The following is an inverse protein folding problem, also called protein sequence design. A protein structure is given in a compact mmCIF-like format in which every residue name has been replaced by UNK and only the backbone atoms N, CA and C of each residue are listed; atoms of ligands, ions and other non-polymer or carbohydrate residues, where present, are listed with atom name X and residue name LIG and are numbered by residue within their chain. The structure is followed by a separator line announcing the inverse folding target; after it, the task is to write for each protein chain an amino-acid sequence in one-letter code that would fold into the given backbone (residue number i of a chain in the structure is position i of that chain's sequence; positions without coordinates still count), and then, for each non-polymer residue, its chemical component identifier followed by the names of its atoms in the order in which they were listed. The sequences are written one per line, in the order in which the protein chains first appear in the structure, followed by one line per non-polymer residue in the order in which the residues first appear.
data_IF_550712458764
#
_entry.id   IF_550712458764
#
_cell.length_a   1.000
_cell.length_b   1.000
_cell.length_c   1.000
_cell.angle_alpha   90.00
_cell.angle_beta   90.00
_cell.angle_gamma   90.00
#
_symmetry.space_group_name_H-M   'P 1'
#
loop_
_entity.id
_entity.type
_entity.pdbx_description
1 polymer ?
#
# COMPACT_ATOMS: atom_id res chain seq x y z
N UNK A 1 31.02 5.98 15.94
CA UNK A 1 29.41 5.66 16.26
C UNK A 1 28.77 5.60 14.27
N UNK A 2 28.39 4.94 13.22
CA UNK A 2 27.77 4.94 12.14
C UNK A 2 26.35 5.58 12.91
N UNK A 3 25.86 6.53 12.44
CA UNK A 3 24.86 7.23 12.71
C UNK A 3 24.01 6.46 11.53
N UNK A 4 22.91 5.77 11.75
CA UNK A 4 21.92 4.92 11.17
C UNK A 4 20.86 5.59 11.18
N UNK A 5 21.34 7.03 10.39
CA UNK A 5 20.27 8.21 9.40
C UNK A 5 19.29 7.28 8.70
N UNK A 6 17.66 7.25 9.04
CA UNK A 6 16.68 6.76 8.12
C UNK A 6 16.50 8.04 7.32
N UNK A 7 16.85 7.55 5.69
CA UNK A 7 16.70 8.14 4.92
C UNK A 7 14.78 8.98 4.72
N UNK A 8 14.78 10.14 5.32
CA UNK A 8 13.16 10.25 5.84
C UNK A 8 12.38 10.18 4.36
N UNK A 9 13.03 11.10 3.18
CA UNK A 9 12.82 11.48 2.27
C UNK A 9 12.25 10.45 1.36
N UNK A 10 13.30 9.27 1.20
CA UNK A 10 13.14 8.15 0.70
C UNK A 10 12.07 7.41 1.10
N UNK A 11 11.37 7.75 2.05
CA UNK A 11 10.58 6.58 2.73
C UNK A 11 9.42 7.29 2.52
N UNK A 12 8.79 8.38 2.52
CA UNK A 12 8.01 9.43 1.88
C UNK A 12 7.77 9.10 0.45
N UNK A 13 8.67 9.10 -0.21
CA UNK A 13 8.61 8.66 -1.47
C UNK A 13 8.29 6.88 -2.42
N UNK A 14 8.81 5.69 -0.97
CA UNK A 14 8.00 5.18 -0.82
C UNK A 14 7.06 4.53 -0.73
N UNK A 15 6.03 5.59 0.47
CA UNK A 15 4.70 5.62 0.59
C UNK A 15 4.57 5.88 -0.82
N UNK A 16 4.45 7.43 -0.72
CA UNK A 16 3.73 8.17 -2.37
C UNK A 16 3.49 6.56 -3.43
N UNK A 17 4.84 5.95 -4.03
CA UNK A 17 4.63 4.71 -5.01
C UNK A 17 4.06 3.57 -5.07
N UNK A 18 3.70 3.26 -3.54
CA UNK A 18 2.83 2.35 -3.21
C UNK A 18 1.40 2.75 -3.29
N UNK A 19 1.19 3.81 -3.09
CA UNK A 19 0.10 4.28 -2.84
C UNK A 19 -0.49 4.64 -4.49
N UNK A 20 0.36 5.40 -5.31
CA UNK A 20 0.42 5.33 -6.78
C UNK A 20 0.06 3.80 -7.54
N UNK A 21 1.32 3.13 -7.01
CA UNK A 21 0.83 1.80 -7.74
C UNK A 21 -0.40 0.84 -7.35
N UNK A 22 -1.29 0.52 -6.33
CA UNK A 22 -2.17 0.76 -5.94
C UNK A 22 -3.19 1.14 -6.52
N UNK A 23 -3.51 2.34 -6.70
CA UNK A 23 -4.24 3.17 -7.47
C UNK A 23 -4.36 2.66 -9.03
N UNK A 24 -3.29 2.63 -10.10
CA UNK A 24 -2.73 2.16 -10.79
C UNK A 24 -3.27 0.27 -11.09
N UNK A 25 -3.47 -0.15 -10.37
CA UNK A 25 -3.39 -1.80 -10.05
C UNK A 25 -5.26 -1.76 -10.26
N UNK A 26 -5.69 -1.20 -8.93
CA UNK A 26 -7.45 -0.75 -9.40
C UNK A 26 -7.72 -0.27 -10.37
N UNK A 27 -7.62 0.91 -11.28
CA UNK A 27 -8.07 0.94 -12.62
C UNK A 27 -7.29 -0.06 -13.48
N UNK A 28 -6.69 -0.80 -13.19
CA UNK A 28 -6.14 -1.51 -14.22
C UNK A 28 -7.43 -2.73 -14.43
N UNK A 29 -7.65 -3.27 -12.79
CA UNK A 29 -8.40 -3.99 -12.67
C UNK A 29 -9.98 -4.09 -12.74
N UNK A 30 -10.37 -2.18 -13.09
CA UNK A 30 -11.56 -1.97 -13.35
C UNK A 30 -11.87 -1.94 -15.05
N UNK A 31 -10.59 -1.81 -15.47
CA UNK A 31 -11.07 -1.55 -16.97
C UNK A 31 -10.79 -2.88 -17.71
N UNK A 32 -10.38 -4.19 -16.50
CA UNK A 32 -10.67 -5.75 -17.04
C UNK A 32 -11.76 -6.09 -16.92
N UNK A 33 -12.82 -5.22 -15.60
CA UNK A 33 -14.26 -6.02 -15.38
C UNK A 33 -14.71 -5.17 -16.59
N UNK A 34 -14.62 -3.72 -16.96
CA UNK A 34 -15.53 -3.27 -17.76
C UNK A 34 -14.87 -4.18 -18.93
N UNK A 35 -13.90 -4.87 -19.57
CA UNK A 35 -13.68 -5.01 -20.53
C UNK A 35 -14.26 -6.39 -20.72
N UNK A 36 -14.12 -7.25 -19.67
CA UNK A 36 -15.09 -8.64 -19.26
C UNK A 36 -16.52 -8.60 -19.59
N UNK A 37 -17.40 -7.51 -18.96
CA UNK A 37 -18.83 -7.37 -18.81
C UNK A 37 -19.39 -7.25 -20.38
N UNK A 38 -18.31 -6.56 -20.97
CA UNK A 38 -19.30 -6.42 -22.59
C UNK A 38 -19.60 -7.89 -22.88
N UNK A 39 -18.68 -8.83 -22.95
CA UNK A 39 -18.74 -9.92 -23.11
C UNK A 39 -19.33 -11.21 -22.94
N UNK A 40 -19.77 -10.57 -21.64
CA UNK A 40 -20.59 -11.59 -20.26
C UNK A 40 -21.94 -12.04 -20.71
N UNK A 41 -22.58 -11.34 -21.97
CA UNK A 41 -23.55 -12.11 -22.47
C UNK A 41 -23.29 -12.46 -23.51
N UNK A 42 -22.08 -13.34 -24.24
CA UNK A 42 -22.11 -14.64 -24.91
C UNK A 42 -20.77 -15.94 -23.70
N UNK A 43 -21.13 -15.45 -22.50
CA UNK A 43 -20.56 -16.20 -21.07
C UNK A 43 -21.40 -17.18 -20.90
N UNK A 44 -21.10 -18.71 -21.21
CA UNK A 44 -22.20 -19.53 -20.54
C UNK A 44 -21.84 -19.28 -18.98
N UNK A 45 -23.01 -20.67 -18.32
CA UNK A 45 -22.70 -20.00 -16.61
C UNK A 45 -21.53 -20.34 -15.76
N UNK A 46 -20.80 -21.31 -16.29
CA UNK A 46 -19.25 -22.07 -15.81
C UNK A 46 -18.42 -20.78 -15.73
N UNK A 47 -18.46 -20.24 -17.01
CA UNK A 47 -17.31 -18.91 -17.02
C UNK A 47 -17.63 -17.78 -16.38
N UNK A 48 -18.91 -17.19 -16.03
CA UNK A 48 -19.16 -16.50 -15.14
C UNK A 48 -19.13 -16.67 -13.86
N UNK A 49 -19.31 -17.72 -13.40
CA UNK A 49 -18.69 -18.25 -12.22
C UNK A 49 -17.07 -18.11 -11.67
N UNK A 50 -16.32 -18.97 -12.77
CA UNK A 50 -15.16 -18.90 -12.68
C UNK A 50 -14.67 -17.39 -12.70
N UNK A 51 -15.43 -16.41 -13.31
CA UNK A 51 -14.96 -15.23 -13.49
C UNK A 51 -14.96 -14.35 -11.97
N UNK A 52 -16.48 -14.54 -11.60
CA UNK A 52 -17.14 -14.04 -10.00
C UNK A 52 -15.82 -14.34 -9.29
N UNK A 53 -15.36 -15.64 -8.83
CA UNK A 53 -14.09 -16.10 -7.98
C UNK A 53 -12.85 -15.67 -8.87
N UNK A 54 -12.62 -15.39 -9.71
CA UNK A 54 -11.14 -14.45 -10.13
C UNK A 54 -11.76 -13.42 -9.69
N UNK A 55 -12.64 -12.37 -9.76
CA UNK A 55 -13.18 -11.04 -9.40
C UNK A 55 -12.76 -10.62 -7.40
N UNK A 56 -13.50 -11.41 -7.48
CA UNK A 56 -13.22 -11.72 -5.63
C UNK A 56 -12.10 -11.92 -5.23
N UNK A 57 -11.07 -12.48 -5.69
CA UNK A 57 -9.65 -12.90 -5.40
C UNK A 57 -8.83 -11.46 -5.65
N UNK A 58 -9.00 -10.83 -6.79
CA UNK A 58 -8.02 -9.49 -7.19
C UNK A 58 -8.71 -8.51 -6.46
N UNK A 59 -9.89 -8.55 -6.27
CA UNK A 59 -10.40 -7.37 -5.39
C UNK A 59 -9.91 -6.95 -3.63
N UNK A 60 -10.13 -8.81 -3.22
CA UNK A 60 -9.23 -8.57 -2.25
C UNK A 60 -7.77 -8.08 -1.79
N UNK A 61 -6.93 -8.68 -3.03
CA UNK A 61 -5.65 -8.70 -2.91
C UNK A 61 -5.28 -6.93 -2.97
N UNK A 62 -6.01 -6.26 -4.15
CA UNK A 62 -5.83 -4.64 -4.66
C UNK A 62 -6.23 -3.81 -2.86
N UNK A 63 -7.52 -4.66 -2.29
CA UNK A 63 -7.63 -4.06 -0.92
C UNK A 63 -6.96 -4.52 0.02
N UNK A 64 -6.09 -5.20 -0.11
CA UNK A 64 -4.36 -5.56 0.96
C UNK A 64 -3.39 -4.73 0.38
N UNK A 65 -3.41 -4.37 -0.36
CA UNK A 65 -2.07 -3.79 -0.96
C UNK A 65 -2.75 -2.26 -0.46
N UNK A 66 -3.41 -2.12 -0.66
CA UNK A 66 -3.85 -0.48 0.43
C UNK A 66 -4.03 -0.10 1.55
N UNK A 67 -4.21 -1.54 2.37
CA UNK A 67 -3.96 -1.16 3.85
C UNK A 67 -2.64 -1.69 3.90
N UNK A 68 -1.77 -2.23 3.06
CA UNK A 68 -0.13 -2.20 3.59
C UNK A 68 0.02 -1.29 3.66
N UNK A 69 -0.03 -0.34 2.43
CA UNK A 69 0.61 0.95 2.19
C UNK A 69 0.32 1.87 3.25
N UNK A 70 -0.94 1.71 3.98
CA UNK A 70 -1.15 2.43 5.15
C UNK A 70 -0.48 1.96 6.74
N UNK A 71 -0.71 0.33 6.13
CA UNK A 71 0.15 0.34 7.53
C UNK A 71 2.03 0.42 7.63
N UNK A 72 2.28 0.63 6.39
CA UNK A 72 3.68 0.82 6.24
C UNK A 72 3.65 2.84 6.62
N UNK A 73 2.69 2.92 6.04
CA UNK A 73 2.89 5.04 6.22
C UNK A 73 2.67 4.86 7.78
N UNK A 74 1.77 4.28 8.97
CA UNK A 74 1.35 4.29 10.11
C UNK A 74 3.06 4.08 11.22
N UNK A 75 3.66 2.88 10.52
CA UNK A 75 4.78 2.30 10.93
C UNK A 75 5.64 3.51 11.15
N UNK A 76 5.79 3.71 9.61
CA UNK A 76 6.96 4.88 9.29
C UNK A 76 7.01 6.34 10.00
N UNK A 77 5.07 6.75 10.72
CA UNK A 77 5.39 7.44 11.42
C UNK A 77 5.87 7.43 12.95
N UNK A 78 5.32 6.16 13.33
CA UNK A 78 5.97 5.82 14.58
C UNK A 78 7.49 5.70 14.93
N UNK A 79 8.08 5.52 13.97
CA UNK A 79 9.70 5.31 13.69
C UNK A 79 9.95 6.92 14.23
N UNK A 80 9.49 7.55 13.09
CA UNK A 80 10.01 9.12 12.79
C UNK A 80 9.50 9.91 14.89
N UNK A 81 8.85 9.33 15.31
CA UNK A 81 8.61 9.74 16.49
C UNK A 81 9.43 9.70 17.65
N UNK A 82 9.79 8.34 17.48
CA UNK A 82 10.71 7.28 18.74
C UNK A 82 11.85 7.81 18.15
N UNK A 83 12.80 8.37 17.35
CA UNK A 83 13.87 8.89 16.68
C UNK A 83 13.69 10.46 17.31
N UNK A 84 12.53 11.19 16.98
CA UNK A 84 12.77 12.37 18.29
C UNK A 84 12.97 12.21 19.33
N UNK A 85 12.02 11.41 19.75
CA UNK A 85 11.91 11.16 21.21
C UNK A 85 13.49 11.07 21.73
N UNK A 86 14.32 9.90 20.79
CA UNK A 86 14.98 9.43 21.18
C UNK A 86 16.12 10.77 21.08
N UNK A 87 16.28 11.65 20.24
CA UNK A 87 17.03 12.64 20.25
C UNK A 87 17.01 13.69 21.21
N UNK A 88 15.70 13.60 21.62
CA UNK A 88 15.34 14.76 22.74
C UNK A 88 16.03 14.57 24.16
N UNK A 89 15.85 12.86 24.51
CA UNK A 89 16.15 12.19 25.46
C UNK A 89 17.63 12.17 25.30
N UNK A 90 18.01 11.95 24.64
CA UNK A 90 19.71 11.86 24.30
C UNK A 90 20.28 13.44 24.51
N UNK A 91 19.90 14.68 23.98
CA UNK A 91 20.01 16.01 24.12
C UNK A 91 19.50 16.35 25.99
N UNK A 92 18.41 16.09 26.21
CA UNK A 92 18.71 16.39 27.56
C UNK A 92 19.21 15.54 28.76
N UNK A 93 20.17 14.63 28.28
CA UNK A 93 21.13 13.95 29.52
C UNK A 93 22.42 15.20 29.76
N UNK A 94 22.53 15.22 28.24
CA UNK A 94 23.87 16.08 27.86
C UNK A 94 23.73 17.40 28.76
N UNK A 95 22.66 18.32 28.90
CA UNK A 95 22.45 19.50 29.35
C UNK A 95 22.26 19.30 31.33
N UNK A 96 22.05 18.58 31.41
CA UNK A 96 22.92 18.65 33.00
C UNK A 96 23.67 18.78 33.55
#
# INVERSE_FOLDING_TARGET
MSTYAVNMTQVEYIVGEMAAISNKLQQTLSQLDDGTAQHLSEWTSDARTTYDTAKAKWDAAAGDMVLQAQNATTALGQIHESYHQGERHGVSLWDQ
#
